data_IF_733160533837
#
_entry.id   IF_733160533837
#
_cell.length_a   1.000
_cell.length_b   1.000
_cell.length_c   1.000
_cell.angle_alpha   90.00
_cell.angle_beta   90.00
_cell.angle_gamma   90.00
#
_symmetry.space_group_name_H-M   'P 1'
#
loop_
_entity.id
_entity.type
_entity.pdbx_description
1 polymer ?
#
# COMPACT_ATOMS: atom_id res chain seq x y z
N UNK A 1 8.19 11.40 5.03
CA UNK A 1 6.71 11.86 4.78
C UNK A 1 6.28 11.04 3.71
N UNK A 2 4.48 10.98 3.65
CA UNK A 2 4.14 10.08 2.49
C UNK A 2 2.86 11.27 2.14
N UNK A 3 2.24 10.63 0.88
CA UNK A 3 1.14 11.43 0.36
C UNK A 3 0.12 10.49 -0.01
N UNK A 4 -0.95 10.67 0.53
CA UNK A 4 -2.42 9.51 -0.30
C UNK A 4 -3.16 10.57 -1.01
N UNK A 5 -4.12 9.64 -2.06
CA UNK A 5 -5.19 10.13 -2.71
C UNK A 5 -6.36 11.20 -2.25
N UNK A 6 -6.99 11.86 -2.37
CA UNK A 6 -7.89 12.96 -1.73
C UNK A 6 -8.77 11.72 -1.23
N UNK A 7 -9.41 10.60 -1.99
CA UNK A 7 -10.11 9.72 -1.00
C UNK A 7 -9.65 8.38 -0.22
N UNK A 8 -8.54 8.63 0.10
CA UNK A 8 -7.97 8.21 1.56
C UNK A 8 -9.18 8.15 3.12
N UNK A 9 -9.09 7.36 3.56
CA UNK A 9 -10.14 6.82 4.77
C UNK A 9 -9.46 6.47 5.85
N UNK A 10 -9.94 6.93 7.12
CA UNK A 10 -9.05 5.99 8.45
C UNK A 10 -9.63 3.94 8.11
N UNK A 11 -8.39 3.53 8.23
CA UNK A 11 -8.82 2.10 7.91
C UNK A 11 -8.36 1.63 6.56
N UNK A 12 -7.87 1.99 5.95
CA UNK A 12 -7.44 1.91 4.32
C UNK A 12 -5.83 1.63 4.80
N UNK A 13 -5.32 0.91 3.90
CA UNK A 13 -3.89 0.01 3.92
C UNK A 13 -3.10 -0.07 2.99
N UNK A 14 -1.73 0.06 3.06
CA UNK A 14 -1.05 0.06 2.10
C UNK A 14 -0.52 -1.08 1.76
N UNK A 15 -0.62 -1.44 0.26
CA UNK A 15 0.13 -3.24 -0.15
C UNK A 15 0.96 -2.30 -1.02
N UNK A 16 2.41 -2.88 -0.85
CA UNK A 16 3.02 -2.79 -2.26
C UNK A 16 3.34 -4.09 -3.19
N UNK A 17 3.00 -4.00 -4.17
CA UNK A 17 3.07 -4.83 -4.96
C UNK A 17 4.57 -5.25 -5.49
N UNK A 18 4.79 -7.15 -5.51
CA UNK A 18 5.49 -7.68 -5.43
C UNK A 18 6.64 -7.16 -6.66
N UNK A 19 6.34 -6.50 -7.75
CA UNK A 19 6.25 -6.19 -9.06
C UNK A 19 6.14 -4.67 -9.16
N UNK A 20 5.82 -3.87 -7.99
CA UNK A 20 4.89 -2.53 -8.28
C UNK A 20 6.25 -1.53 -7.82
N UNK A 21 6.96 -0.40 -8.30
CA UNK A 21 7.89 0.79 -8.23
C UNK A 21 6.64 1.84 -6.84
N UNK A 22 5.53 1.79 -6.99
CA UNK A 22 4.45 2.34 -6.15
C UNK A 22 3.64 1.35 -4.86
N UNK A 23 3.61 1.86 -3.59
CA UNK A 23 2.82 1.38 -3.28
C UNK A 23 1.21 1.56 -3.12
N UNK A 24 0.38 1.07 -2.95
CA UNK A 24 -0.97 0.83 -3.31
C UNK A 24 -1.97 1.05 -2.01
N UNK A 25 -3.01 1.79 -1.97
CA UNK A 25 -4.21 1.91 -1.20
C UNK A 25 -4.97 1.26 -1.33
N UNK A 26 -5.33 0.18 -0.99
CA UNK A 26 -6.49 -0.61 -0.46
C UNK A 26 -7.66 -0.88 0.98
N UNK A 27 -9.03 -0.69 0.50
CA UNK A 27 -9.54 -1.07 1.93
C UNK A 27 -10.18 -2.32 1.29
N UNK A 28 -9.64 -2.68 3.28
CA UNK A 28 -10.37 -3.49 3.83
C UNK A 28 -11.73 -4.22 3.55
N UNK A 29 -12.64 -5.32 2.81
CA UNK A 29 -14.10 -5.47 2.91
C UNK A 29 -14.36 -6.68 4.04
N UNK A 30 -15.58 -7.14 4.71
CA UNK A 30 -15.51 -7.68 5.53
C UNK A 30 -15.82 -9.51 4.93
N UNK A 31 -15.54 -9.46 3.45
CA UNK A 31 -15.56 -10.80 3.22
C UNK A 31 -14.12 -11.10 2.90
N UNK A 32 -13.10 -10.34 3.78
CA UNK A 32 -11.46 -10.91 3.54
C UNK A 32 -11.09 -9.86 1.90
N UNK A 33 -11.40 -9.21 1.27
CA UNK A 33 -11.42 -8.77 -0.53
C UNK A 33 -10.61 -7.80 -0.14
N UNK A 34 -9.93 -7.15 -0.84
CA UNK A 34 -9.36 -5.62 -0.68
C UNK A 34 -9.80 -4.66 -2.17
N UNK A 35 -10.24 -3.79 -1.93
CA UNK A 35 -10.89 -2.49 -2.66
C UNK A 35 -9.70 -1.59 -3.20
N UNK A 36 -9.10 -1.70 -4.51
CA UNK A 36 -8.31 -0.79 -4.93
C UNK A 36 -8.46 0.79 -4.67
N UNK A 37 -7.75 1.77 -4.29
CA UNK A 37 -8.44 2.84 -3.83
C UNK A 37 -7.47 3.93 -4.64
N UNK A 38 -6.24 3.46 -4.94
CA UNK A 38 -5.13 4.61 -5.78
C UNK A 38 -4.03 3.96 -5.21
N UNK A 39 -3.04 5.06 -6.06
CA UNK A 39 -1.48 5.15 -6.00
C UNK A 39 -1.20 5.87 -4.30
N UNK A 40 -0.33 5.55 -4.04
CA UNK A 40 0.10 6.60 -2.72
C UNK A 40 1.65 6.80 -2.81
N UNK A 41 2.67 7.91 -2.53
CA UNK A 41 3.47 8.01 -2.78
C UNK A 41 4.23 7.96 -1.28
N UNK A 42 5.48 7.15 -1.10
CA UNK A 42 6.01 6.98 0.23
C UNK A 42 7.30 7.20 -0.08
N UNK A 43 8.10 8.04 0.43
CA UNK A 43 9.61 8.61 0.62
C UNK A 43 10.39 7.17 1.28
N UNK A 44 11.07 6.94 0.70
CA UNK A 44 11.91 5.47 0.84
C UNK A 44 11.43 3.81 0.63
N UNK A 45 10.18 4.05 0.31
CA UNK A 45 9.46 2.68 -0.54
C UNK A 45 9.52 2.55 -2.22
N UNK A 46 9.11 3.72 -2.64
CA UNK A 46 9.78 4.18 -4.06
C UNK A 46 10.87 3.97 -4.36
N UNK A 47 11.17 3.29 -6.06
CA UNK A 47 12.25 3.00 -6.50
C UNK A 47 12.53 1.62 -6.27
N UNK A 48 12.09 1.00 -5.85
CA UNK A 48 12.40 -0.83 -5.63
C UNK A 48 13.23 -0.86 -4.39
N UNK A 49 13.03 0.03 -3.18
CA UNK A 49 13.91 0.22 -2.24
C UNK A 49 13.43 -1.13 -1.31
N UNK A 50 12.42 -1.32 -1.05
CA UNK A 50 11.93 -1.84 -0.26
C UNK A 50 11.82 -3.43 -0.33
N UNK A 51 12.84 -4.32 -0.36
CA UNK A 51 13.01 -5.34 -0.15
C UNK A 51 12.35 -6.16 0.58
N UNK A 52 11.25 -7.02 0.90
CA UNK A 52 10.91 -7.66 1.51
C UNK A 52 10.94 -9.20 1.00
N UNK A 53 11.21 -10.27 1.95
CA UNK A 53 11.02 -11.87 1.42
C UNK A 53 9.85 -12.13 1.30
N UNK A 54 9.79 -12.77 0.13
CA UNK A 54 9.34 -13.41 -0.88
C UNK A 54 7.87 -13.88 -0.65
N UNK A 55 7.24 -13.89 0.60
CA UNK A 55 6.15 -14.83 1.53
C UNK A 55 5.78 -13.54 2.27
N UNK A 56 5.51 -12.51 2.32
CA UNK A 56 4.22 -11.74 2.89
C UNK A 56 3.78 -10.08 2.21
N UNK A 57 2.63 -10.50 2.17
CA UNK A 57 1.90 -9.24 2.17
C UNK A 57 2.07 -7.73 3.19
N UNK A 58 2.59 -7.47 3.25
CA UNK A 58 3.13 -6.58 4.01
C UNK A 58 2.04 -4.91 4.27
N UNK A 59 1.12 -5.00 5.85
CA UNK A 59 0.67 -4.19 5.75
C UNK A 59 1.05 -3.44 6.37
N UNK A 60 2.03 -2.18 5.76
CA UNK A 60 2.55 -0.89 6.28
C UNK A 60 1.56 -0.40 6.78
N UNK A 61 1.29 0.07 8.22
CA UNK A 61 0.42 1.10 8.66
C UNK A 61 1.09 2.37 8.81
N UNK A 62 0.63 3.79 8.65
CA UNK A 62 1.30 5.10 9.21
C UNK A 62 0.33 5.20 10.01
#
# INVERSE_FOLDING_TARGET
>A
MGMAVTRFKNGDRLCLPMSGDVPWLVRPSRSGTYTFVGESYVHGIMDGEATMPTDSLSELVL
#
